data_IF_126945737687
#
_entry.id   IF_126945737687
#
_cell.length_a   1.000
_cell.length_b   1.000
_cell.length_c   1.000
_cell.angle_alpha   90.00
_cell.angle_beta   90.00
_cell.angle_gamma   90.00
#
_symmetry.space_group_name_H-M   'P 1'
#
loop_
_entity.id
_entity.type
_entity.pdbx_description
1 polymer ?
#
# COMPACT_ATOMS: atom_id res chain seq x y z
N UNK A 1 -1.59 -4.04 17.18
CA UNK A 1 -1.25 -3.74 15.60
C UNK A 1 -0.14 -2.47 15.90
N UNK A 2 0.94 -2.64 15.77
CA UNK A 2 1.58 -1.45 15.21
C UNK A 2 1.47 -0.26 14.78
N UNK A 3 1.75 0.78 14.86
CA UNK A 3 1.25 2.24 14.43
C UNK A 3 1.92 1.54 13.06
N UNK A 4 1.60 1.61 11.84
CA UNK A 4 1.56 1.82 10.77
C UNK A 4 1.84 3.25 10.26
N UNK A 5 3.08 3.49 9.86
CA UNK A 5 3.22 5.16 9.34
C UNK A 5 2.66 5.34 8.04
N UNK A 6 1.42 5.79 7.66
CA UNK A 6 1.16 5.90 6.36
C UNK A 6 1.48 7.42 5.56
N UNK A 7 1.73 7.17 4.41
CA UNK A 7 2.22 7.89 3.76
C UNK A 7 1.39 8.56 2.75
N UNK A 8 0.48 9.86 3.09
CA UNK A 8 -0.74 9.96 2.00
C UNK A 8 -0.20 10.49 0.42
N UNK A 9 -0.24 9.77 -0.50
CA UNK A 9 0.03 10.06 -2.02
C UNK A 9 -1.07 9.69 -2.57
N UNK A 10 -1.26 10.52 -3.62
CA UNK A 10 -1.96 10.39 -4.65
C UNK A 10 -1.77 9.38 -5.86
N UNK A 11 0.25 9.37 -6.21
CA UNK A 11 -0.07 8.51 -6.96
C UNK A 11 1.72 8.08 -6.37
N UNK A 12 2.19 6.87 -6.79
CA UNK A 12 3.36 5.60 -6.45
C UNK A 12 3.52 5.35 -7.15
N UNK A 13 4.81 5.22 -7.62
CA UNK A 13 5.92 4.44 -9.18
C UNK A 13 6.54 3.17 -8.10
N UNK A 14 6.27 1.92 -8.39
CA UNK A 14 6.90 0.82 -7.63
C UNK A 14 7.49 -0.26 -8.86
N UNK A 15 8.98 -0.66 -8.72
CA UNK A 15 9.52 -1.06 -9.37
C UNK A 15 10.08 -2.95 -8.78
N UNK A 16 9.78 -3.35 -9.43
CA UNK A 16 10.47 -5.16 -9.12
C UNK A 16 9.27 -5.55 -8.83
N UNK A 17 8.02 -5.85 -9.43
CA UNK A 17 6.82 -5.68 -8.86
C UNK A 17 6.56 -7.04 -9.70
N UNK A 18 6.33 -8.21 -8.62
CA UNK A 18 6.14 -9.86 -9.28
C UNK A 18 4.66 -9.59 -9.17
N UNK A 19 3.51 -8.78 -8.74
CA UNK A 19 2.20 -9.33 -8.67
C UNK A 19 1.96 -8.33 -8.26
N UNK A 20 -0.13 -8.03 -8.12
CA UNK A 20 -0.66 -7.04 -7.41
C UNK A 20 -2.02 -7.86 -7.81
N UNK A 21 -3.27 -7.37 -6.43
CA UNK A 21 -4.27 -7.88 -6.67
C UNK A 21 -4.83 -6.72 -5.55
N UNK A 22 -6.43 -6.89 -5.99
CA UNK A 22 -7.51 -6.44 -5.16
C UNK A 22 -7.77 -6.84 -3.99
N UNK A 23 -8.02 -6.27 -2.65
CA UNK A 23 -8.82 -7.08 -1.52
C UNK A 23 -9.32 -5.84 -0.35
N UNK A 24 -10.38 -6.22 0.12
CA UNK A 24 -10.96 -5.60 1.47
C UNK A 24 -9.81 -5.86 2.44
N UNK A 25 -9.76 -4.67 3.50
CA UNK A 25 -8.86 -4.76 4.55
C UNK A 25 -10.24 -5.56 5.45
N UNK A 26 -9.99 -6.91 5.89
CA UNK A 26 -10.84 -7.57 7.08
C UNK A 26 -10.52 -7.66 8.73
N UNK A 27 -11.03 -7.76 9.50
CA UNK A 27 -11.10 -7.79 10.98
C UNK A 27 -10.27 -9.34 10.99
N UNK A 28 -10.55 -10.12 10.73
CA UNK A 28 -10.28 -11.41 10.86
C UNK A 28 -10.42 -12.36 9.85
N UNK A 29 -9.82 -13.51 9.77
CA UNK A 29 -9.62 -14.81 8.90
C UNK A 29 -8.29 -14.57 8.01
N UNK A 30 -8.77 -16.27 6.86
CA UNK A 30 -7.56 -15.84 6.06
C UNK A 30 -6.81 -14.82 5.41
N UNK A 31 -7.74 -14.17 4.69
CA UNK A 31 -7.37 -12.84 4.41
C UNK A 31 -6.79 -11.46 5.27
N UNK A 32 -7.14 -11.28 6.26
CA UNK A 32 -6.70 -10.20 7.10
C UNK A 32 -5.17 -9.63 6.77
N UNK A 33 -5.02 -8.44 7.09
CA UNK A 33 -3.80 -7.98 6.47
C UNK A 33 -3.20 -6.84 7.48
N UNK A 34 -2.25 -7.00 7.73
CA UNK A 34 -1.87 -5.91 9.18
C UNK A 34 -2.05 -3.88 8.50
N UNK A 35 -3.27 -3.52 8.61
CA UNK A 35 -3.48 -2.01 7.98
C UNK A 35 -3.64 -1.32 9.26
N UNK A 36 -3.55 -0.18 9.31
CA UNK A 36 -4.43 0.85 9.98
C UNK A 36 -5.69 0.67 10.28
N UNK A 37 -6.43 0.61 11.63
CA UNK A 37 -7.76 0.49 11.54
C UNK A 37 -8.62 1.56 11.24
N UNK A 38 -8.10 2.20 10.43
CA UNK A 38 -8.36 3.51 9.66
C UNK A 38 -9.22 3.28 8.33
N UNK A 39 -8.64 2.23 7.92
CA UNK A 39 -8.86 1.28 6.44
C UNK A 39 -9.55 -0.05 6.16
N UNK A 40 -9.99 -0.12 8.16
CA UNK A 40 -10.77 -1.53 7.65
C UNK A 40 -12.35 -1.26 7.28
N UNK A 41 -12.40 -2.51 6.43
CA UNK A 41 -13.90 -2.59 5.44
C UNK A 41 -13.67 -1.87 3.72
N UNK A 42 -12.07 -0.89 3.57
CA UNK A 42 -11.95 -0.19 2.55
C UNK A 42 -11.19 -0.62 1.52
N UNK A 43 -11.35 -1.03 0.43
CA UNK A 43 -10.53 -1.68 -0.58
C UNK A 43 -9.31 -1.03 -0.69
N UNK A 44 -8.51 -1.99 -0.80
CA UNK A 44 -6.59 -2.04 -0.85
C UNK A 44 -6.11 -2.57 -2.10
N UNK A 45 -5.07 -1.73 -2.78
CA UNK A 45 -4.47 -2.84 -3.82
C UNK A 45 -3.72 -3.11 -2.94
N UNK A 46 -2.53 -4.89 -3.10
CA UNK A 46 -1.41 -5.03 -2.22
C UNK A 46 -0.55 -5.36 -3.75
N UNK A 47 0.51 -4.76 -3.41
CA UNK A 47 1.59 -4.96 -4.42
C UNK A 47 2.64 -6.09 -4.12
N UNK A 48 3.06 -7.25 -4.02
CA UNK A 48 3.90 -8.27 -4.12
C UNK A 48 5.31 -7.82 -4.68
N UNK A 49 6.56 -7.18 -3.88
CA UNK A 49 7.70 -7.01 -4.31
C UNK A 49 8.53 -8.30 -4.43
N UNK A 50 9.67 -8.17 -5.37
CA UNK A 50 11.23 -9.41 -4.64
C UNK A 50 10.99 -8.60 -3.51
N UNK A 51 11.68 -9.54 -2.72
CA UNK A 51 12.94 -9.23 -1.49
C UNK A 51 13.60 -8.26 -1.12
N UNK A 52 14.09 -7.55 -2.24
CA UNK A 52 15.34 -6.87 -2.58
C UNK A 52 15.25 -5.38 -2.80
N UNK A 53 14.48 -4.74 -2.63
CA UNK A 53 14.37 -3.45 -3.13
C UNK A 53 13.33 -2.75 -2.13
N UNK A 54 13.76 -1.77 -1.27
CA UNK A 54 13.20 -1.00 0.03
C UNK A 54 12.21 0.30 -1.51
N UNK A 55 10.92 0.41 -1.15
CA UNK A 55 10.25 0.99 -2.03
C UNK A 55 9.88 2.69 -1.01
N UNK A 56 10.58 3.92 -1.95
CA UNK A 56 9.52 4.90 -1.14
C UNK A 56 8.91 5.52 -2.11
N UNK A 57 7.93 6.13 -1.61
CA UNK A 57 6.86 6.98 -2.50
C UNK A 57 7.37 7.91 -3.47
N UNK A 58 7.48 8.06 -4.53
CA UNK A 58 8.00 9.33 -4.81
C UNK A 58 6.71 10.13 -5.25
N UNK A 59 6.59 11.79 -4.39
CA UNK A 59 5.77 12.27 -4.90
C UNK A 59 6.09 13.61 -5.73
N UNK A 60 5.54 13.22 -6.86
CA UNK A 60 5.34 14.18 -8.25
C UNK A 60 4.79 14.92 -7.59
N UNK A 61 5.40 16.17 -7.70
CA UNK A 61 5.45 17.62 -7.58
C UNK A 61 4.75 18.37 -8.85
N UNK A 62 3.51 17.94 -9.33
CA UNK A 62 3.11 18.50 -10.66
C UNK A 62 3.05 19.99 -10.69
N UNK A 63 4.36 20.32 -11.23
CA UNK A 63 4.35 21.86 -11.62
C UNK A 63 3.52 21.98 -12.34
N UNK A 64 2.45 23.04 -12.10
CA UNK A 64 1.10 23.53 -13.27
C UNK A 64 1.21 24.92 -13.34
N UNK A 65 1.64 25.72 -14.69
CA UNK A 65 2.51 27.52 -14.46
C UNK A 65 1.47 28.47 -14.90
#
# INVERSE_FOLDING_TARGET
MRRIKTTISNEISVKGIRGFFERRVTKFGTGAIDAPKEYLGKKVIILVCDENEEHSPKAEEKKEK
#
